data_IF_543980665308
#
_entry.id   IF_543980665308
#
_cell.length_a   1.000
_cell.length_b   1.000
_cell.length_c   1.000
_cell.angle_alpha   90.00
_cell.angle_beta   90.00
_cell.angle_gamma   90.00
#
_symmetry.space_group_name_H-M   'P 1'
#
loop_
_entity.id
_entity.type
_entity.pdbx_description
1 polymer ?
#
# COMPACT_ATOMS: atom_id res chain seq x y z
N UNK A 1 -12.67 32.26 23.88
CA UNK A 1 -11.14 31.79 23.86
C UNK A 1 -10.56 31.96 22.74
N UNK A 2 -9.03 32.54 22.76
CA UNK A 2 -8.42 32.89 21.34
C UNK A 2 -8.08 31.50 20.57
N UNK A 3 -8.26 31.48 19.63
CA UNK A 3 -7.99 30.56 18.49
C UNK A 3 -6.65 30.25 18.15
N UNK A 4 -6.17 28.83 18.52
CA UNK A 4 -4.88 28.13 18.01
C UNK A 4 -4.76 28.11 16.58
N UNK A 5 -3.53 29.10 15.74
CA UNK A 5 -3.18 28.89 14.90
C UNK A 5 -2.32 28.02 14.52
N UNK A 6 -2.74 26.83 13.55
CA UNK A 6 -2.02 25.65 13.14
C UNK A 6 -1.43 26.10 11.66
N UNK A 7 0.24 25.56 11.20
CA UNK A 7 0.15 25.43 9.94
C UNK A 7 0.83 24.51 9.60
N UNK A 8 -0.12 23.62 8.50
CA UNK A 8 0.61 22.10 8.24
C UNK A 8 1.47 22.14 6.79
N UNK A 9 2.85 21.71 7.08
CA UNK A 9 3.70 21.52 6.14
C UNK A 9 3.33 20.23 5.22
N UNK A 10 2.99 20.50 4.05
CA UNK A 10 2.69 19.29 2.75
C UNK A 10 1.22 19.35 2.70
N UNK A 11 0.81 18.90 1.67
CA UNK A 11 -0.48 19.03 0.84
C UNK A 11 -0.63 17.62 0.77
N UNK A 12 -0.18 16.44 1.50
CA UNK A 12 0.19 15.04 0.91
C UNK A 12 -0.90 14.30 1.94
N UNK A 13 -1.26 13.14 1.35
CA UNK A 13 -2.44 12.59 2.72
C UNK A 13 -2.00 12.77 4.05
N UNK A 14 -0.75 12.78 4.56
CA UNK A 14 -0.74 13.23 6.18
C UNK A 14 -1.51 14.11 6.38
N UNK A 15 -0.60 15.56 5.44
CA UNK A 15 -1.03 16.84 5.75
C UNK A 15 -2.42 17.14 6.00
N UNK A 16 -3.26 16.43 4.19
CA UNK A 16 -4.49 17.13 4.42
C UNK A 16 -5.80 16.31 5.63
N UNK A 17 -4.80 15.03 5.96
CA UNK A 17 -5.66 14.29 6.74
C UNK A 17 -5.96 14.78 8.32
N UNK A 18 -4.28 15.30 8.47
CA UNK A 18 -4.30 16.44 9.73
C UNK A 18 -5.43 18.03 9.68
N UNK A 19 -4.89 18.74 8.16
CA UNK A 19 -5.96 19.35 8.28
C UNK A 19 -7.16 19.34 7.68
N UNK A 20 -8.18 18.31 7.45
CA UNK A 20 -9.24 18.02 7.75
C UNK A 20 -9.96 17.89 9.07
N UNK A 21 -9.22 16.91 9.98
CA UNK A 21 -9.20 17.03 11.46
C UNK A 21 -9.68 18.05 12.22
N UNK A 22 -8.38 19.29 11.88
CA UNK A 22 -8.24 20.30 12.50
C UNK A 22 -9.69 21.33 12.13
N UNK A 23 -9.77 21.20 10.81
CA UNK A 23 -10.63 22.30 10.59
C UNK A 23 -12.21 22.22 10.77
N UNK A 24 -12.48 20.79 10.99
CA UNK A 24 -13.51 20.22 11.75
C UNK A 24 -14.23 21.44 13.21
N UNK A 25 -13.03 21.45 14.01
CA UNK A 25 -13.60 22.52 15.18
C UNK A 25 -12.61 24.04 14.86
N UNK A 26 -13.80 24.86 14.08
CA UNK A 26 -13.12 26.18 13.70
C UNK A 26 -12.59 27.08 14.47
N UNK A 27 -13.95 26.75 15.33
CA UNK A 27 -13.91 27.62 17.01
C UNK A 27 -12.76 27.61 17.92
N UNK A 28 -11.95 26.47 17.65
CA UNK A 28 -10.78 26.19 18.32
C UNK A 28 -9.61 26.28 17.46
N UNK A 29 -9.42 26.16 16.46
CA UNK A 29 -8.34 25.74 15.62
C UNK A 29 -8.33 27.27 14.00
N UNK A 30 -7.06 27.22 14.02
CA UNK A 30 -7.24 28.43 12.33
C UNK A 30 -5.95 27.92 12.12
N UNK A 31 -6.36 26.91 10.37
CA UNK A 31 -5.70 26.12 9.88
C UNK A 31 -5.44 26.53 8.57
N UNK A 32 -3.73 26.60 8.24
CA UNK A 32 -3.20 26.91 6.88
C UNK A 32 -2.61 25.84 6.58
N UNK A 33 -2.51 25.58 5.20
CA UNK A 33 -1.41 24.04 4.65
C UNK A 33 -0.82 24.88 3.55
N UNK A 34 0.52 25.01 3.52
CA UNK A 34 1.59 24.85 2.83
C UNK A 34 1.65 23.86 1.70
N UNK A 35 2.02 24.39 0.62
CA UNK A 35 2.18 23.10 -0.56
C UNK A 35 3.23 23.46 -1.70
N UNK A 36 4.46 23.08 -1.71
CA UNK A 36 5.15 23.26 -2.83
C UNK A 36 4.79 23.14 -3.94
N UNK A 37 3.85 22.13 -4.28
CA UNK A 37 3.12 21.47 -5.62
C UNK A 37 1.62 22.54 -6.11
N UNK A 38 1.30 22.80 -7.06
CA UNK A 38 -0.06 23.10 -7.37
C UNK A 38 -1.18 22.85 -7.10
N UNK A 39 -0.99 21.10 -6.31
CA UNK A 39 -2.39 20.73 -5.92
C UNK A 39 -1.98 19.58 -4.93
N UNK A 40 -2.94 19.49 -3.88
CA UNK A 40 -2.88 18.81 -2.96
C UNK A 40 -2.66 17.00 -3.61
N UNK A 41 -2.18 16.03 -2.39
CA UNK A 41 -2.43 14.97 -2.47
C UNK A 41 -0.73 14.01 -2.30
N UNK A 42 0.10 15.06 -2.44
CA UNK A 42 1.51 14.63 -2.53
C UNK A 42 2.29 13.44 -3.35
N UNK A 43 2.32 12.32 -3.16
CA UNK A 43 2.69 11.37 -4.14
C UNK A 43 0.99 10.37 -4.06
N UNK A 44 -0.11 10.66 -3.42
CA UNK A 44 -1.35 10.36 -4.31
C UNK A 44 -1.91 11.56 -5.25
N UNK A 45 -1.62 11.16 -6.67
CA UNK A 45 -1.62 11.89 -7.97
C UNK A 45 -2.43 11.40 -8.94
N UNK A 46 -3.26 11.64 -9.93
CA UNK A 46 -3.82 10.79 -11.06
C UNK A 46 -3.01 11.44 -12.38
N UNK A 47 -2.62 10.66 -13.09
CA UNK A 47 -2.13 11.27 -14.13
C UNK A 47 -3.13 10.48 -15.39
N UNK A 48 -3.19 11.85 -16.32
CA UNK A 48 -4.38 11.77 -17.65
C UNK A 48 -3.55 11.39 -19.04
N UNK A 49 -4.11 9.76 -19.25
CA UNK A 49 -3.22 9.40 -20.35
C UNK A 49 -3.90 9.35 -21.34
N UNK A 50 -3.51 9.44 -23.00
CA UNK A 50 -3.80 9.02 -23.71
C UNK A 50 -3.63 7.83 -24.41
N UNK A 51 -4.33 6.98 -24.25
CA UNK A 51 -3.51 5.19 -24.30
C UNK A 51 -3.70 4.96 -25.92
N UNK A 52 -4.39 5.77 -26.70
CA UNK A 52 -4.83 5.39 -28.40
C UNK A 52 -5.46 6.45 -28.87
N UNK A 53 -5.30 7.31 -29.69
CA UNK A 53 -5.70 8.49 -30.46
C UNK A 53 -7.25 8.88 -30.34
N UNK A 54 -7.49 9.51 -29.40
CA UNK A 54 -8.94 10.30 -28.78
C UNK A 54 -9.25 9.19 -27.70
N UNK A 55 -8.46 8.29 -26.65
CA UNK A 55 -8.84 7.71 -26.14
C UNK A 55 -8.31 7.76 -24.63
N UNK A 56 -8.72 8.20 -23.97
CA UNK A 56 -8.30 8.62 -22.52
C UNK A 56 -8.52 7.57 -21.63
N UNK A 57 -7.88 7.95 -20.41
CA UNK A 57 -7.07 7.02 -19.16
C UNK A 57 -6.98 7.81 -17.74
N UNK A 58 -7.38 7.91 -16.79
CA UNK A 58 -7.05 8.01 -16.02
C UNK A 58 -6.54 6.96 -14.90
N UNK A 59 -5.08 7.42 -14.38
CA UNK A 59 -4.15 6.24 -13.71
C UNK A 59 -3.79 7.00 -12.55
N UNK A 60 -4.14 5.98 -10.94
CA UNK A 60 -3.08 6.95 -9.84
C UNK A 60 -1.73 6.67 -9.76
N UNK A 61 -0.93 7.40 -9.64
CA UNK A 61 0.71 7.38 -9.54
C UNK A 61 1.06 6.77 -8.28
N UNK A 62 1.47 5.47 -8.53
CA UNK A 62 1.91 4.50 -7.12
C UNK A 62 0.44 4.14 -6.23
N UNK A 63 -0.21 4.59 -5.60
CA UNK A 63 -1.01 3.97 -4.66
C UNK A 63 -2.42 4.14 -5.78
N UNK A 64 -2.81 2.63 -6.19
CA UNK A 64 -4.39 2.36 -7.38
C UNK A 64 -5.37 1.89 -5.96
N UNK A 65 -5.54 1.95 -4.55
CA UNK A 65 -6.01 1.18 -3.94
C UNK A 65 -5.69 0.57 -2.68
N UNK A 66 -6.49 -0.22 -2.10
CA UNK A 66 -6.26 -0.48 -0.34
C UNK A 66 -7.05 -2.11 -0.17
N UNK A 67 -6.48 -2.26 0.96
CA UNK A 67 -7.65 -3.29 1.71
C UNK A 67 -8.56 -2.98 2.43
N UNK A 68 -9.19 -3.78 2.91
CA UNK A 68 -10.04 -3.02 3.68
C UNK A 68 -9.96 -2.82 5.30
N UNK A 69 -8.31 -3.11 5.59
CA UNK A 69 -8.20 -2.32 6.55
C UNK A 69 -7.53 -0.81 6.73
N UNK A 70 -7.90 0.08 5.42
CA UNK A 70 -7.27 1.43 5.40
C UNK A 70 -8.58 1.76 5.27
N UNK A 71 -9.07 1.41 6.33
CA UNK A 71 -10.86 1.68 6.86
C UNK A 71 -10.52 3.43 6.87
N UNK A 72 -9.73 4.14 7.65
CA UNK A 72 -9.86 5.56 7.71
C UNK A 72 -9.24 6.23 6.44
N UNK A 73 -8.80 5.91 5.31
CA UNK A 73 -8.41 6.26 4.19
C UNK A 73 -9.75 6.03 3.79
N UNK A 74 -10.51 5.16 3.68
CA UNK A 74 -11.73 4.74 2.60
C UNK A 74 -13.09 6.09 3.65
N UNK A 75 -13.33 5.79 4.75
CA UNK A 75 -14.09 6.76 5.11
C UNK A 75 -13.88 8.57 5.25
N UNK A 76 -12.13 9.19 4.64
CA UNK A 76 -12.43 10.13 4.48
C UNK A 76 -12.50 10.34 3.12
N UNK A 77 -12.41 9.82 2.10
CA UNK A 77 -12.55 9.73 0.85
C UNK A 77 -14.04 10.06 0.80
N UNK A 78 -14.79 9.18 1.30
CA UNK A 78 -16.21 9.33 1.45
C UNK A 78 -16.59 10.80 1.70
N UNK A 79 -15.95 11.09 2.62
CA UNK A 79 -16.36 13.05 3.26
C UNK A 79 -16.60 13.79 2.05
N UNK A 80 -15.77 13.47 1.19
CA UNK A 80 -15.53 14.15 -0.25
C UNK A 80 -16.24 13.71 -0.93
N UNK A 81 -17.51 12.43 -0.67
CA UNK A 81 -18.18 11.84 -1.66
C UNK A 81 -17.38 10.94 -2.87
N UNK A 82 -16.55 10.28 -2.73
CA UNK A 82 -15.65 9.46 -3.09
C UNK A 82 -16.03 7.99 -2.61
N UNK A 83 -16.29 6.91 -3.38
CA UNK A 83 -16.75 5.82 -3.07
C UNK A 83 -15.73 4.79 -3.58
N UNK A 84 -14.71 4.10 -3.04
CA UNK A 84 -13.98 2.93 -3.79
C UNK A 84 -14.26 1.95 -4.21
N UNK A 85 -14.36 1.42 -5.55
CA UNK A 85 -14.62 0.12 -5.84
C UNK A 85 -14.40 -1.09 -5.65
N UNK A 86 -15.15 -1.76 -4.84
CA UNK A 86 -14.87 -3.11 -4.73
C UNK A 86 -13.65 -3.96 -5.98
N UNK A 87 -12.35 -4.05 -5.68
CA UNK A 87 -11.63 -5.30 -6.57
C UNK A 87 -11.50 -6.48 -6.48
N UNK A 88 -10.83 -7.15 -7.53
CA UNK A 88 -9.95 -8.67 -6.65
C UNK A 88 -8.56 -8.68 -7.45
N UNK A 89 -7.54 -8.66 -6.02
CA UNK A 89 -6.67 -8.48 -6.17
C UNK A 89 -5.98 -9.87 -6.95
N UNK A 90 -4.93 -10.35 -7.72
CA UNK A 90 -4.73 -11.00 -8.01
C UNK A 90 -3.16 -11.34 -8.43
N UNK A 91 -2.08 -11.98 -7.54
CA UNK A 91 -1.10 -12.28 -8.34
C UNK A 91 -0.45 -12.95 -9.33
N UNK A 92 0.82 -12.98 -10.20
CA UNK A 92 1.28 -13.90 -10.90
C UNK A 92 2.81 -13.46 -10.81
N UNK A 93 3.75 -14.49 -10.87
CA UNK A 93 5.34 -13.48 -10.76
C UNK A 93 5.85 -14.72 -11.69
N UNK A 94 7.20 -14.74 -12.01
CA UNK A 94 7.61 -15.16 -13.09
C UNK A 94 7.33 -15.46 -14.41
N UNK A 95 7.43 -16.41 -15.22
CA UNK A 95 7.22 -16.60 -16.65
C UNK A 95 7.64 -18.34 -17.25
N UNK A 96 6.79 -18.01 -18.34
CA UNK A 96 6.41 -19.44 -18.77
C UNK A 96 5.55 -20.25 -17.68
N UNK A 97 6.65 -21.97 -17.41
CA UNK A 97 6.48 -22.89 -16.50
C UNK A 97 6.73 -22.69 -15.05
N UNK A 98 7.32 -21.50 -15.16
CA UNK A 98 8.18 -21.55 -13.99
C UNK A 98 6.81 -19.78 -13.48
N UNK A 99 6.22 -19.93 -13.78
CA UNK A 99 5.27 -18.60 -12.97
C UNK A 99 4.55 -19.09 -11.67
N UNK A 100 3.89 -18.68 -11.23
CA UNK A 100 2.66 -18.94 -9.84
C UNK A 100 1.95 -18.17 -10.01
N UNK A 101 1.30 -18.56 -9.74
CA UNK A 101 -0.29 -17.79 -9.16
C UNK A 101 -1.23 -17.53 -7.77
N UNK A 102 -1.50 -16.62 -7.61
CA UNK A 102 -2.36 -17.21 -5.91
C UNK A 102 -3.80 -18.11 -7.04
N UNK A 103 -4.36 -17.88 -7.67
CA UNK A 103 -5.85 -17.91 -7.79
C UNK A 103 -5.81 -19.70 -8.76
N UNK A 104 -4.91 -20.00 -9.56
CA UNK A 104 -4.91 -21.16 -9.86
C UNK A 104 -4.83 -22.54 -9.00
N UNK A 105 -5.62 -23.57 -9.23
CA UNK A 105 -5.39 -24.77 -8.35
C UNK A 105 -3.35 -25.66 -8.52
N UNK A 106 -3.45 -25.61 -7.52
CA UNK A 106 -1.83 -26.52 -7.50
C UNK A 106 -1.77 -27.29 -8.61
N UNK A 107 -2.81 -28.20 -8.89
CA UNK A 107 -2.40 -29.02 -9.99
C UNK A 107 -2.13 -28.45 -11.17
N UNK A 108 -2.51 -26.98 -11.83
CA UNK A 108 -2.53 -26.50 -12.83
C UNK A 108 -1.80 -25.21 -12.34
N UNK A 109 -1.13 -24.93 -11.52
CA UNK A 109 -0.01 -23.96 -11.46
C UNK A 109 0.63 -24.16 -12.18
N UNK A 110 1.99 -23.21 -12.60
CA UNK A 110 3.20 -22.97 -12.94
C UNK A 110 4.21 -24.30 -11.70
N UNK A 111 5.13 -24.31 -12.33
CA UNK A 111 6.19 -25.65 -11.23
C UNK A 111 6.47 -24.99 -10.09
N UNK A 112 6.54 -23.84 -10.11
CA UNK A 112 7.50 -23.40 -8.70
C UNK A 112 5.77 -23.23 -7.71
N UNK A 113 4.95 -23.81 -7.76
CA UNK A 113 3.93 -24.30 -6.63
C UNK A 113 4.47 -25.77 -6.65
N UNK A 114 4.24 -26.27 -7.85
CA UNK A 114 4.07 -27.61 -7.47
C UNK A 114 5.53 -28.16 -7.17
N UNK A 115 6.74 -27.84 -7.16
CA UNK A 115 8.26 -28.37 -6.86
C UNK A 115 8.66 -27.81 -5.37
N UNK A 116 8.26 -26.49 -4.89
CA UNK A 116 8.33 -25.69 -3.87
C UNK A 116 7.28 -26.12 -2.98
N UNK A 117 6.44 -26.58 -3.06
CA UNK A 117 5.01 -27.41 -2.25
C UNK A 117 5.42 -27.62 -0.57
N UNK A 118 6.75 -28.41 -0.72
CA UNK A 118 7.00 -28.63 0.57
C UNK A 118 7.66 -27.32 1.65
N UNK A 119 8.01 -26.18 0.90
CA UNK A 119 8.63 -25.12 0.80
C UNK A 119 7.69 -23.77 1.50
N UNK A 120 6.83 -24.30 0.87
CA UNK A 120 5.54 -23.44 1.28
C UNK A 120 4.56 -23.86 2.55
N UNK A 121 4.49 -25.38 2.54
CA UNK A 121 3.98 -26.02 3.91
C UNK A 121 4.81 -25.37 4.95
N UNK A 122 5.97 -25.60 5.08
CA UNK A 122 7.02 -25.53 6.38
C UNK A 122 6.89 -23.99 6.48
N UNK A 123 6.70 -23.16 5.71
CA UNK A 123 6.60 -21.62 5.57
C UNK A 123 5.47 -21.09 6.16
N UNK A 124 4.18 -21.56 6.23
CA UNK A 124 3.24 -21.53 6.91
C UNK A 124 3.98 -22.10 8.34
N UNK A 125 4.15 -22.63 9.01
CA UNK A 125 4.96 -22.96 10.27
C UNK A 125 5.78 -21.90 10.59
N UNK A 126 6.94 -21.55 10.00
CA UNK A 126 7.83 -20.12 10.11
C UNK A 126 7.26 -19.27 10.54
N UNK A 127 6.13 -18.41 9.59
CA UNK A 127 5.43 -17.53 9.69
C UNK A 127 4.67 -17.34 11.20
N UNK A 128 4.10 -18.65 11.79
CA UNK A 128 3.65 -18.65 13.20
C UNK A 128 4.78 -18.51 14.34
N UNK A 129 5.81 -19.74 13.76
CA UNK A 129 7.26 -19.35 14.85
C UNK A 129 7.66 -17.61 15.00
N UNK A 130 7.54 -16.81 13.73
CA UNK A 130 8.36 -15.17 13.64
C UNK A 130 7.02 -14.84 14.61
N UNK A 131 6.55 -14.91 14.48
CA UNK A 131 5.29 -13.83 15.18
C UNK A 131 4.93 -14.77 16.58
N UNK A 132 5.19 -15.19 16.67
CA UNK A 132 5.49 -15.81 18.55
C UNK A 132 6.36 -15.18 19.05
N UNK A 133 7.77 -15.07 18.51
CA UNK A 133 8.62 -14.55 18.90
C UNK A 133 9.34 -13.15 18.02
N UNK A 134 7.98 -12.79 17.94
CA UNK A 134 8.29 -11.28 17.13
C UNK A 134 9.07 -10.47 17.66
N UNK A 135 9.48 -10.45 19.23
CA UNK A 135 10.23 -9.34 19.79
C UNK A 135 11.92 -9.04 18.98
N UNK A 136 12.07 -11.08 19.04
CA UNK A 136 13.70 -11.46 18.47
C UNK A 136 13.70 -11.09 17.22
N UNK A 137 11.99 -11.89 16.22
CA UNK A 137 12.86 -11.37 14.60
C UNK A 137 12.30 -10.25 14.16
N UNK A 138 12.18 -9.04 15.07
CA UNK A 138 12.14 -7.63 14.55
C UNK A 138 13.66 -7.12 14.01
N UNK A 139 14.88 -7.74 14.82
CA UNK A 139 15.80 -7.43 14.63
C UNK A 139 16.61 -8.50 13.38
N UNK A 140 15.92 -9.39 12.96
CA UNK A 140 16.56 -10.45 12.16
C UNK A 140 16.09 -9.95 11.03
N UNK A 141 16.85 -9.94 9.93
CA UNK A 141 16.51 -9.64 8.45
C UNK A 141 15.95 -10.73 7.83
N UNK A 142 15.25 -10.73 6.70
CA UNK A 142 14.89 -12.08 5.91
C UNK A 142 15.84 -13.10 5.39
N UNK A 143 17.21 -12.73 4.89
CA UNK A 143 18.52 -13.27 4.51
C UNK A 143 18.58 -14.28 5.93
N UNK A 144 18.71 -13.45 6.40
CA UNK A 144 19.35 -14.72 7.91
C UNK A 144 18.12 -15.62 8.34
N UNK A 145 16.87 -15.36 8.79
CA UNK A 145 15.77 -16.17 8.64
C UNK A 145 15.81 -17.12 7.87
N UNK A 146 15.35 -17.00 6.43
CA UNK A 146 15.34 -18.23 5.50
C UNK A 146 16.84 -18.75 5.81
N UNK A 147 17.99 -18.41 6.15
CA UNK A 147 19.06 -19.64 6.23
C UNK A 147 18.94 -20.15 7.55
N UNK A 148 18.27 -19.60 8.29
CA UNK A 148 18.30 -20.23 9.72
C UNK A 148 17.25 -21.52 9.75
N UNK A 149 15.97 -20.95 8.84
CA UNK A 149 15.04 -22.16 8.40
C UNK A 149 15.04 -23.30 6.90
N UNK A 150 16.49 -23.04 6.82
CA UNK A 150 16.69 -23.78 5.63
C UNK A 150 16.16 -23.58 4.83
N UNK A 151 15.07 -22.49 4.07
CA UNK A 151 15.54 -22.59 3.02
C UNK A 151 15.62 -21.92 1.39
N UNK A 152 15.34 -22.98 0.90
CA UNK A 152 16.04 -23.11 -0.63
C UNK A 152 16.16 -21.49 -0.92
N UNK A 153 17.24 -20.92 -2.00
CA UNK A 153 17.25 -19.85 -2.58
C UNK A 153 16.23 -19.98 -3.79
N UNK A 154 16.06 -21.04 -4.07
CA UNK A 154 14.65 -21.05 -5.19
C UNK A 154 13.64 -20.53 -4.70
N UNK A 155 12.80 -20.87 -3.29
CA UNK A 155 11.93 -20.40 -3.01
C UNK A 155 11.93 -19.04 -2.23
N UNK A 156 13.42 -18.37 -1.80
CA UNK A 156 13.44 -17.14 -1.23
C UNK A 156 13.38 -16.00 -2.85
N UNK A 157 13.57 -16.43 -3.79
CA UNK A 157 14.43 -15.95 -4.83
C UNK A 157 12.95 -15.32 -5.49
N UNK A 158 12.06 -16.80 -6.20
CA UNK A 158 10.65 -16.63 -6.77
C UNK A 158 9.35 -16.53 -6.31
N UNK A 159 9.57 -16.32 -4.70
CA UNK A 159 8.37 -16.30 -4.01
C UNK A 159 8.32 -15.24 -2.28
N UNK A 160 9.38 -15.88 -1.94
CA UNK A 160 9.57 -15.08 -0.83
C UNK A 160 10.44 -13.23 -0.85
N UNK A 161 11.51 -13.10 -1.81
CA UNK A 161 11.83 -11.74 -2.43
C UNK A 161 10.73 -11.11 -2.87
N UNK A 162 9.85 -11.76 -3.98
CA UNK A 162 9.68 -11.22 -4.95
C UNK A 162 7.64 -10.52 -3.66
N UNK A 163 7.35 -10.98 -3.69
CA UNK A 163 5.98 -10.94 -2.58
C UNK A 163 6.93 -9.61 -1.58
N UNK A 164 8.31 -9.68 -0.65
CA UNK A 164 8.21 -8.68 0.09
C UNK A 164 8.20 -7.55 -0.71
N UNK A 165 8.68 -7.86 -2.02
CA UNK A 165 8.88 -6.11 -3.00
C UNK A 165 7.71 -5.69 -2.92
N UNK A 166 6.37 -6.44 -3.33
CA UNK A 166 5.34 -6.56 -3.44
C UNK A 166 4.88 -5.51 -2.71
N UNK A 167 4.53 -5.82 -1.40
CA UNK A 167 4.45 -5.36 -0.44
C UNK A 167 4.49 -4.05 0.58
N UNK A 168 5.97 -4.17 0.50
CA UNK A 168 6.95 -3.33 0.92
C UNK A 168 7.46 -2.12 0.46
N UNK A 169 7.13 -2.19 -1.28
CA UNK A 169 7.58 -1.60 -2.01
C UNK A 169 9.32 -0.92 -1.72
N UNK A 170 9.99 -2.28 -1.48
CA UNK A 170 11.30 -2.17 -0.90
C UNK A 170 12.48 -2.66 -1.82
N UNK A 171 12.11 -2.52 -3.32
CA UNK A 171 13.15 -2.74 -4.26
C UNK A 171 14.06 -4.21 -3.82
N UNK A 172 15.29 -3.76 -4.29
CA UNK A 172 16.40 -4.49 -3.92
C UNK A 172 16.74 -4.50 -2.48
N UNK A 173 16.14 -4.09 -1.58
CA UNK A 173 16.17 -4.00 -0.34
C UNK A 173 16.04 -5.63 0.54
N UNK A 174 14.60 -6.05 0.05
CA UNK A 174 13.66 -7.22 0.73
C UNK A 174 14.20 -8.08 1.47
N UNK A 175 15.63 -8.23 1.34
CA UNK A 175 16.46 -9.52 1.66
C UNK A 175 16.91 -8.93 3.19
N UNK A 176 17.04 -7.33 3.50
CA UNK A 176 17.20 -6.62 5.19
C UNK A 176 16.03 -6.49 5.25
N UNK A 177 14.81 -6.47 5.24
CA UNK A 177 13.42 -6.49 5.30
C UNK A 177 13.37 -7.38 6.74
N UNK A 178 12.75 -6.79 8.14
CA UNK A 178 12.47 -7.38 9.21
C UNK A 178 12.04 -8.28 9.20
N UNK A 179 12.43 -9.65 9.68
CA UNK A 179 11.48 -11.04 9.17
C UNK A 179 10.00 -10.41 9.80
N UNK A 180 9.81 -10.15 11.45
CA UNK A 180 8.33 -9.77 11.67
C UNK A 180 7.52 -8.98 10.96
N UNK A 181 7.46 -8.44 9.84
CA UNK A 181 7.40 -8.07 8.83
C UNK A 181 6.10 -8.42 8.02
N UNK A 182 7.10 -9.64 7.25
CA UNK A 182 6.71 -10.95 6.38
C UNK A 182 5.65 -11.39 7.77
N UNK A 183 6.16 -11.56 8.85
CA UNK A 183 4.76 -12.49 9.67
C UNK A 183 3.48 -11.55 9.60
N UNK A 184 3.47 -10.18 10.19
CA UNK A 184 2.35 -9.53 9.78
C UNK A 184 1.69 -9.36 8.58
N UNK A 185 2.26 -9.39 7.53
CA UNK A 185 1.49 -9.31 6.23
C UNK A 185 0.80 -10.68 5.90
N UNK A 186 1.24 -11.43 6.48
CA UNK A 186 -0.14 -12.96 6.84
C UNK A 186 -0.93 -12.97 8.33
N UNK A 187 0.01 -12.78 9.01
CA UNK A 187 -1.25 -13.02 10.83
C UNK A 187 -1.86 -11.51 10.61
N UNK A 188 -1.36 -10.50 10.89
CA UNK A 188 -1.77 -9.56 11.34
C UNK A 188 -3.23 -8.83 10.30
N UNK A 189 -4.36 -8.79 11.72
CA UNK A 189 -5.47 -8.42 10.63
C UNK A 189 -5.82 -7.24 10.23
N UNK A 190 -5.06 -6.24 10.67
CA UNK A 190 -4.92 -4.92 10.69
C UNK A 190 -3.77 -4.48 8.97
N UNK A 191 -2.47 -5.43 9.27
CA UNK A 191 -1.54 -5.21 7.72
C UNK A 191 -1.94 -6.00 6.53
N UNK A 192 -2.70 -6.91 7.37
CA UNK A 192 -2.73 -8.39 6.27
C UNK A 192 -3.32 -7.90 4.85
N UNK A 193 -2.97 -8.34 3.55
CA UNK A 193 -3.15 -8.39 2.43
C UNK A 193 -3.82 -9.18 2.27
N UNK A 194 -3.01 -10.96 2.45
CA UNK A 194 -3.93 -11.80 1.51
C UNK A 194 -3.60 -13.27 2.74
N UNK A 195 -4.37 -13.97 2.54
CA UNK A 195 -4.04 -14.48 3.53
C UNK A 195 -3.16 -15.57 3.07
N UNK A 196 -2.44 -16.49 4.08
CA UNK A 196 -1.47 -17.60 3.78
C UNK A 196 -2.40 -18.73 3.35
N UNK A 197 -1.64 -19.50 2.27
CA UNK A 197 -2.73 -20.77 1.83
C UNK A 197 -1.18 -21.49 1.53
N UNK A 198 -1.37 -22.55 2.29
CA UNK A 198 -0.43 -23.53 1.63
C UNK A 198 -0.12 -24.30 0.79
N UNK A 199 -1.03 -24.55 -0.05
CA UNK A 199 -1.11 -24.83 -1.13
C UNK A 199 -0.40 -24.20 -2.51
N UNK A 200 -0.63 -22.65 -2.19
CA UNK A 200 -0.87 -21.22 -2.65
C UNK A 200 0.30 -20.38 -2.76
N UNK A 201 0.76 -20.61 -1.31
CA UNK A 201 1.16 -19.50 -0.63
C UNK A 201 0.20 -18.51 -0.26
N UNK A 202 -0.75 -17.91 -1.15
CA UNK A 202 -1.58 -16.35 -0.87
C UNK A 202 -2.45 -17.28 -1.43
N UNK A 203 -3.82 -16.61 -0.66
CA UNK A 203 -5.04 -17.45 -1.05
C UNK A 203 -5.73 -16.24 -2.68
N UNK A 204 -6.61 -16.90 -3.05
CA UNK A 204 -7.22 -16.83 -4.79
C UNK A 204 -7.49 -15.32 -4.68
N UNK A 205 -8.16 -14.93 -4.01
CA UNK A 205 -8.92 -13.38 -4.15
C UNK A 205 -8.66 -12.26 -2.74
N UNK A 206 -8.03 -11.74 -2.79
CA UNK A 206 -8.12 -10.88 -1.41
C UNK A 206 -8.78 -9.90 -1.94
N UNK A 207 -10.01 -9.35 -1.49
CA UNK A 207 -10.60 -7.96 -1.45
C UNK A 207 -10.23 -7.08 -1.19
N UNK A 208 -9.85 -6.35 -2.09
CA UNK A 208 -9.40 -4.86 -2.57
C UNK A 208 -10.73 -3.91 -2.39
N UNK A 209 -10.14 -2.71 -2.01
CA UNK A 209 -10.98 -1.36 -3.10
C UNK A 209 -9.93 -0.55 -3.97
N UNK A 210 -10.21 -0.39 -5.66
CA UNK A 210 -9.80 0.77 -6.17
C UNK A 210 -10.09 1.87 -5.23
N UNK A 211 -9.23 2.84 -5.30
CA UNK A 211 -9.68 4.33 -5.18
C UNK A 211 -10.07 4.86 -6.25
N UNK A 212 -11.04 5.97 -6.24
CA UNK A 212 -11.40 7.39 -7.24
C UNK A 212 -10.31 8.01 -7.74
N UNK A 213 -10.04 8.76 -8.21
CA UNK A 213 -8.78 9.71 -9.30
C UNK A 213 -8.24 10.34 -7.82
N UNK A 214 -7.22 10.06 -7.22
CA UNK A 214 -6.56 10.74 -6.01
C UNK A 214 -6.11 11.82 -5.79
N UNK A 215 -6.19 12.29 -6.97
CA UNK A 215 -5.87 14.16 -7.19
C UNK A 215 -7.32 14.83 -6.81
N UNK A 216 -8.51 14.32 -7.77
CA UNK A 216 -9.81 14.95 -7.82
C UNK A 216 -10.08 14.71 -5.63
N UNK A 217 -10.09 13.43 -5.31
CA UNK A 217 -10.18 13.08 -3.98
C UNK A 217 -9.57 14.60 -3.03
N UNK A 218 -7.84 14.78 -3.09
CA UNK A 218 -7.31 15.66 -1.97
C UNK A 218 -7.88 17.27 -2.37
N UNK A 219 -7.68 17.57 -3.60
CA UNK A 219 -8.50 18.64 -4.45
C UNK A 219 -9.58 18.92 -3.48
N UNK A 220 -10.51 17.67 -3.62
CA UNK A 220 -11.59 18.19 -2.74
C UNK A 220 -12.02 18.56 -1.39
N UNK A 221 -10.78 17.23 -1.09
CA UNK A 221 -10.93 17.62 0.43
C UNK A 221 -9.88 18.74 0.63
N UNK A 222 -8.94 19.87 0.39
CA UNK A 222 -8.91 20.98 0.32
C UNK A 222 -9.48 21.71 -0.02
N UNK A 223 -10.54 21.61 -0.88
CA UNK A 223 -11.77 22.81 -1.11
C UNK A 223 -12.81 22.81 0.11
N UNK A 224 -12.88 21.35 0.70
CA UNK A 224 -14.27 21.47 1.89
C UNK A 224 -13.16 22.13 3.02
N UNK A 225 -12.06 21.71 3.39
CA UNK A 225 -11.22 22.09 5.10
C UNK A 225 -10.71 23.51 4.73
N UNK A 226 -10.11 23.93 3.84
CA UNK A 226 -9.72 25.35 3.43
C UNK A 226 -10.15 26.67 2.87
N UNK A 227 -10.94 27.33 3.19
CA UNK A 227 -11.03 28.95 2.28
C UNK A 227 -10.17 28.90 1.17
N UNK A 228 -10.18 29.42 0.25
CA UNK A 228 -9.39 29.47 -0.57
C UNK A 228 -8.20 30.65 -0.08
N UNK A 229 -8.42 31.68 0.55
CA UNK A 229 -7.50 32.28 1.06
C UNK A 229 -6.53 31.86 1.73
N UNK A 230 -7.01 30.76 2.35
CA UNK A 230 -5.55 29.97 3.44
C UNK A 230 -5.16 28.34 2.82
N UNK A 231 -4.82 28.57 1.06
CA UNK A 231 -4.43 27.88 0.24
C UNK A 231 -3.23 28.29 0.21
N UNK A 232 -1.99 28.39 1.07
CA UNK A 232 -0.76 28.71 0.37
C UNK A 232 -0.53 27.93 -0.68
N UNK A 233 -1.08 27.08 -1.74
CA UNK A 233 -0.07 26.57 -2.84
C UNK A 233 0.65 27.30 -3.37
N UNK A 234 2.44 27.09 -3.44
CA UNK A 234 2.94 28.20 -3.76
C UNK A 234 3.62 27.36 -5.52
N UNK A 235 3.10 28.10 -6.17
CA UNK A 235 3.40 28.35 -7.59
C UNK A 235 4.64 29.13 -7.66
N UNK A 236 5.68 28.53 -6.96
CA UNK A 236 7.07 29.26 -7.08
C UNK A 236 7.42 28.83 -8.74
N UNK A 237 6.98 29.73 -9.55
CA UNK A 237 8.34 29.72 -10.86
C UNK A 237 9.49 28.61 -11.28
N UNK A 238 8.52 27.39 -12.02
CA UNK A 238 10.38 27.36 -12.46
C UNK A 238 10.58 28.44 -13.45
N UNK A 239 11.53 29.45 -13.15
CA UNK A 239 12.74 30.09 -13.46
C UNK A 239 14.01 29.80 -12.43
N UNK A 240 14.14 28.64 -13.55
CA UNK A 240 15.74 28.43 -13.71
C UNK A 240 16.55 27.03 -13.99
#
# INVERSE_FOLDING_TARGET
>A
MKKTKVCVVGAGTAGMSAAWSLSRYPEKFEVTVCERKPQAGGVATTEHLEVQPGVYCDINDGVQGGSSSYKNSILLHREVNFQPSPVHMRVSFGQDSRSWTNYLPSETNGKEIQELQSEIHRFGLYLKLISWLEPIFIFIPIWLTARLFCLSSRFTNAMLYPLTALFFGTGNQTANVSSALIARVFLDPDLKLFDYNSERLLASQADMFAFDKLSEIYQALADRCLPESRRQMFIEMQMN
#
